data_IF_270857694689
#
_entry.id   IF_270857694689
#
_cell.length_a   1.000
_cell.length_b   1.000
_cell.length_c   1.000
_cell.angle_alpha   90.00
_cell.angle_beta   90.00
_cell.angle_gamma   90.00
#
_symmetry.space_group_name_H-M   'P 1'
#
loop_
_entity.id
_entity.type
_entity.pdbx_description
1 polymer ?
#
# COMPACT_ATOMS: atom_id res chain seq x y z
N UNK A 1 -10.20 4.14 22.75
CA UNK A 1 -9.18 4.71 21.92
C UNK A 1 -9.99 5.05 20.54
N UNK A 2 -9.90 6.25 19.78
CA UNK A 2 -10.85 6.25 18.68
C UNK A 2 -9.88 4.80 17.51
N UNK A 3 -10.86 4.58 16.55
CA UNK A 3 -10.60 3.09 15.72
C UNK A 3 -9.60 4.05 14.84
N UNK A 4 -8.77 2.87 14.33
CA UNK A 4 -7.50 3.20 13.82
C UNK A 4 -7.52 3.03 12.30
N UNK A 5 -8.33 2.30 11.66
CA UNK A 5 -9.64 2.41 10.34
C UNK A 5 -10.58 2.47 10.42
N UNK A 6 -10.83 3.76 9.75
CA UNK A 6 -12.33 3.93 9.51
C UNK A 6 -13.03 3.47 8.20
N UNK A 7 -14.32 2.67 8.37
CA UNK A 7 -14.75 2.48 7.52
C UNK A 7 -16.05 3.57 6.90
N UNK A 8 -15.90 3.60 5.51
CA UNK A 8 -17.16 4.09 5.42
C UNK A 8 -18.35 3.94 4.26
N UNK A 9 -19.29 3.67 3.97
CA UNK A 9 -19.44 2.99 2.64
C UNK A 9 -20.50 4.21 2.13
N UNK A 10 -20.15 4.26 1.02
CA UNK A 10 -21.16 5.40 -0.21
C UNK A 10 -21.58 4.96 -1.19
N UNK A 11 -22.90 4.51 -1.51
CA UNK A 11 -22.99 3.79 -2.61
C UNK A 11 -22.66 2.35 -2.70
N UNK A 12 -21.68 2.14 -3.88
CA UNK A 12 -20.90 0.68 -3.65
C UNK A 12 -19.61 1.13 -3.70
N UNK A 13 -19.05 2.38 -3.03
CA UNK A 13 -18.08 2.86 -2.74
C UNK A 13 -17.66 2.39 -1.24
N UNK A 14 -16.56 1.62 -0.87
CA UNK A 14 -16.24 1.57 0.40
C UNK A 14 -14.74 1.89 0.64
N UNK A 15 -14.56 2.64 1.09
CA UNK A 15 -13.32 3.82 2.18
C UNK A 15 -13.31 3.07 3.18
N UNK A 16 -11.73 2.54 3.06
CA UNK A 16 -10.88 2.25 4.18
C UNK A 16 -9.75 3.40 4.70
N UNK A 17 -10.45 4.33 5.54
CA UNK A 17 -9.53 5.40 5.85
C UNK A 17 -8.56 5.32 7.24
N UNK A 18 -7.17 5.48 7.08
CA UNK A 18 -6.13 5.41 8.06
C UNK A 18 -6.32 6.55 9.07
N UNK A 19 -6.79 6.13 10.37
CA UNK A 19 -6.75 7.61 11.26
C UNK A 19 -5.88 7.29 12.44
N UNK A 20 -4.82 7.07 12.07
CA UNK A 20 -4.05 7.61 13.61
C UNK A 20 -3.13 8.99 13.36
N UNK A 21 -3.62 10.21 13.19
CA UNK A 21 -3.02 11.10 12.97
C UNK A 21 -1.64 11.21 13.68
N UNK A 22 -1.98 11.31 15.22
CA UNK A 22 -0.58 11.33 15.97
C UNK A 22 0.42 10.75 15.34
N UNK A 23 0.14 9.44 14.91
CA UNK A 23 1.58 8.61 14.55
C UNK A 23 1.42 8.76 13.18
N UNK A 24 1.28 9.33 12.56
CA UNK A 24 1.20 9.73 10.75
C UNK A 24 1.26 8.54 9.84
N UNK A 25 0.19 7.85 10.65
CA UNK A 25 -1.10 6.48 10.27
C UNK A 25 -0.01 5.45 9.84
N UNK A 26 1.04 5.36 11.02
CA UNK A 26 1.73 4.22 11.01
C UNK A 26 0.99 3.00 11.62
N UNK A 27 1.22 1.73 10.41
CA UNK A 27 0.49 0.71 10.71
C UNK A 27 0.84 -0.48 11.53
N UNK A 28 -0.55 -0.85 12.42
CA UNK A 28 -0.08 -2.16 13.23
C UNK A 28 -0.82 -3.05 12.96
N UNK A 29 -0.06 -4.41 13.66
CA UNK A 29 -1.03 -5.34 13.13
C UNK A 29 -2.46 -5.42 13.36
N UNK A 30 -3.17 -4.74 14.33
CA UNK A 30 -4.17 -4.87 14.52
C UNK A 30 -5.12 -3.69 13.03
N UNK A 31 -4.22 -2.68 12.97
CA UNK A 31 -4.78 -2.36 11.27
C UNK A 31 -4.84 -3.53 10.34
N UNK A 32 -3.61 -3.79 10.30
CA UNK A 32 -3.39 -4.80 8.66
C UNK A 32 -4.66 -5.95 9.29
N UNK A 33 -4.60 -6.19 10.46
CA UNK A 33 -6.06 -7.54 10.24
C UNK A 33 -7.42 -6.84 9.91
N UNK A 34 -7.57 -5.59 10.19
CA UNK A 34 -8.76 -4.88 9.94
C UNK A 34 -8.76 -3.99 8.31
N UNK A 35 -7.89 -4.11 7.79
CA UNK A 35 -7.72 -3.62 6.35
C UNK A 35 -8.27 -4.97 5.14
N UNK A 36 -7.38 -6.49 5.86
CA UNK A 36 -7.15 -7.47 4.83
C UNK A 36 -8.60 -7.79 5.33
N UNK A 37 -9.38 -8.00 6.55
CA UNK A 37 -11.22 -8.28 6.89
C UNK A 37 -11.66 -7.41 5.40
N UNK A 38 -11.80 -6.28 5.72
CA UNK A 38 -12.22 -5.15 5.01
C UNK A 38 -12.38 -5.55 3.24
N UNK A 39 -11.26 -5.51 2.89
CA UNK A 39 -11.03 -6.14 1.63
C UNK A 39 -11.42 -7.47 0.95
N UNK A 40 -11.28 -8.34 1.98
CA UNK A 40 -11.93 -9.64 2.05
C UNK A 40 -13.60 -9.87 1.83
N UNK A 41 -13.76 -9.16 2.95
CA UNK A 41 -15.71 -8.45 3.11
C UNK A 41 -16.32 -8.02 2.09
N UNK A 42 -15.09 -6.54 1.54
CA UNK A 42 -15.58 -6.46 0.38
C UNK A 42 -15.33 -6.87 -1.17
N UNK A 43 -14.60 -7.70 -1.08
CA UNK A 43 -14.57 -9.37 -2.17
C UNK A 43 -15.60 -9.70 -2.67
N UNK A 44 -16.25 -9.97 -1.04
CA UNK A 44 -17.84 -11.36 -1.40
C UNK A 44 -19.25 -10.38 -1.54
N UNK A 45 -18.91 -9.00 -1.17
CA UNK A 45 -19.78 -8.43 -1.38
C UNK A 45 -21.00 -7.66 -2.54
N UNK A 46 -21.39 -8.37 -2.78
CA UNK A 46 -22.21 -7.42 -4.54
C UNK A 46 -22.68 -6.09 -4.49
N UNK A 47 -22.86 -5.67 -2.87
CA UNK A 47 -22.98 -4.50 -3.39
C UNK A 47 -22.07 -3.38 -3.76
N UNK A 48 -21.07 -3.98 -2.96
CA UNK A 48 -19.47 -3.54 -3.08
C UNK A 48 -18.98 -3.31 -4.98
N UNK A 49 -18.78 -2.30 -5.47
CA UNK A 49 -18.51 -2.24 -6.72
C UNK A 49 -16.56 -1.27 -6.45
N UNK A 50 -16.74 -1.00 -5.58
CA UNK A 50 -15.01 -0.14 -5.62
C UNK A 50 -15.03 0.01 -4.31
N UNK A 51 -13.15 -0.20 -4.18
CA UNK A 51 -12.54 0.30 -2.78
C UNK A 51 -11.85 1.23 -2.88
N UNK A 52 -11.34 1.99 -1.78
CA UNK A 52 -11.03 3.49 -1.63
C UNK A 52 -9.90 3.43 -0.62
N UNK A 53 -8.99 3.43 -0.34
CA UNK A 53 -7.82 3.36 0.41
C UNK A 53 -7.16 4.82 0.93
N UNK A 54 -6.65 4.99 2.10
CA UNK A 54 -7.02 7.14 1.83
C UNK A 54 -6.33 7.09 3.45
N UNK A 55 -5.31 7.76 3.53
CA UNK A 55 -5.12 8.50 4.87
C UNK A 55 -6.11 10.09 5.27
N UNK A 56 -5.15 10.89 5.90
CA UNK A 56 -6.02 12.20 6.00
C UNK A 56 -5.11 13.12 4.30
N UNK A 57 -6.04 14.03 4.33
CA UNK A 57 -5.11 15.03 2.99
C UNK A 57 -3.95 15.49 3.56
N UNK A 58 -3.14 15.43 5.00
CA UNK A 58 -1.58 15.83 5.14
C UNK A 58 -0.71 14.82 5.20
N UNK A 59 -1.07 13.21 5.11
CA UNK A 59 -0.47 11.93 5.51
C UNK A 59 -1.15 10.95 4.87
N UNK A 60 -0.61 10.37 4.20
CA UNK A 60 -1.14 8.49 3.91
C UNK A 60 -0.80 7.93 4.99
N UNK A 61 0.58 7.19 4.69
CA UNK A 61 1.09 6.59 6.02
C UNK A 61 2.37 6.77 5.97
N UNK A 62 3.03 6.66 7.41
CA UNK A 62 4.39 6.73 7.67
C UNK A 62 5.22 4.74 7.23
N UNK A 63 4.43 4.24 7.13
CA UNK A 63 5.07 2.54 6.49
C UNK A 63 4.64 2.05 8.03
N UNK A 64 5.20 0.96 8.69
CA UNK A 64 5.29 0.21 9.69
C UNK A 64 5.12 0.24 10.60
N UNK A 65 4.47 0.19 12.03
CA UNK A 65 5.37 1.00 13.38
C UNK A 65 6.08 0.14 14.02
N UNK A 66 7.07 0.79 14.18
CA UNK A 66 8.25 0.26 14.29
C UNK A 66 8.24 -0.38 15.80
N UNK A 67 7.80 -0.16 16.64
CA UNK A 67 7.72 -0.44 18.29
C UNK A 67 6.67 -1.58 17.61
N UNK A 68 5.56 -1.55 16.86
CA UNK A 68 4.63 -2.76 17.20
C UNK A 68 5.55 -4.01 16.69
N UNK A 69 5.91 -3.59 15.43
CA UNK A 69 6.85 -4.35 14.72
C UNK A 69 7.86 -5.40 15.20
N UNK A 70 8.49 -4.23 16.08
CA UNK A 70 9.53 -5.19 16.89
C UNK A 70 9.45 -6.37 18.12
N UNK A 71 8.20 -5.77 18.84
CA UNK A 71 7.13 -6.50 19.52
C UNK A 71 6.82 -7.65 19.21
N UNK A 72 6.35 -7.77 17.74
CA UNK A 72 5.47 -8.76 17.54
C UNK A 72 6.16 -9.14 16.06
N UNK A 73 7.14 -9.31 15.50
CA UNK A 73 7.49 -9.63 14.08
C UNK A 73 6.86 -10.21 13.51
N UNK A 74 6.74 -10.05 12.15
CA UNK A 74 5.78 -11.09 11.73
C UNK A 74 6.33 -12.58 11.64
N UNK A 75 5.76 -13.71 11.79
CA UNK A 75 6.53 -15.24 11.76
C UNK A 75 6.70 -16.02 10.88
N UNK A 76 5.57 -15.63 10.28
CA UNK A 76 4.78 -16.78 8.79
C UNK A 76 4.34 -16.08 8.32
N UNK A 77 3.61 -16.77 7.33
CA UNK A 77 2.80 -16.19 5.60
C UNK A 77 0.90 -15.80 6.77
N UNK A 78 1.04 -16.30 7.94
CA UNK A 78 -0.32 -16.37 8.58
C UNK A 78 -0.34 -14.39 9.64
N UNK A 79 0.34 -14.24 9.11
CA UNK A 79 0.32 -12.67 10.09
C UNK A 79 0.00 -12.01 9.48
N UNK A 80 -0.83 -10.76 10.25
CA UNK A 80 -1.62 -9.94 9.48
C UNK A 80 -1.71 -8.67 8.83
N UNK A 81 0.30 -8.79 8.26
CA UNK A 81 0.89 -8.13 7.41
C UNK A 81 0.26 -9.10 6.06
N UNK A 82 0.49 -10.53 6.19
CA UNK A 82 0.87 -11.04 4.96
C UNK A 82 -0.83 -11.23 4.41
N UNK A 83 -2.02 -11.71 5.26
CA UNK A 83 -3.27 -11.53 5.65
C UNK A 83 -3.70 -10.05 4.15
N UNK A 84 -3.32 -8.94 4.64
CA UNK A 84 -3.24 -7.84 4.26
C UNK A 84 -2.80 -7.91 2.94
N UNK A 85 -1.44 -8.20 2.53
CA UNK A 85 -0.97 -7.69 1.58
C UNK A 85 -1.54 -8.91 0.29
N UNK A 86 -2.28 -10.12 0.76
CA UNK A 86 -3.04 -11.11 -0.33
C UNK A 86 -4.09 -10.69 -0.40
N UNK A 87 -4.72 -10.46 0.36
CA UNK A 87 -6.18 -10.07 -0.04
C UNK A 87 -6.27 -8.73 -0.56
N UNK A 88 -5.57 -7.74 -0.58
CA UNK A 88 -5.39 -6.72 -1.36
C UNK A 88 -4.73 -7.34 -3.05
N UNK A 89 -3.60 -8.51 -3.10
CA UNK A 89 -3.63 -8.56 -4.27
C UNK A 89 -4.53 -9.46 -5.15
N UNK A 90 -5.39 -10.12 -4.40
CA UNK A 90 -6.77 -10.99 -4.81
C UNK A 90 -7.97 -10.49 -4.74
N UNK A 91 -7.61 -9.18 -4.69
CA UNK A 91 -9.13 -8.16 -4.57
C UNK A 91 -9.35 -7.86 -6.05
N UNK A 92 -10.99 -8.87 -6.13
CA UNK A 92 -11.67 -8.80 -7.48
C UNK A 92 -12.14 -7.08 -8.02
N UNK A 93 -12.53 -6.32 -6.60
CA UNK A 93 -12.95 -5.31 -7.26
C UNK A 93 -11.83 -4.37 -7.64
N UNK A 94 -12.32 -3.11 -8.35
CA UNK A 94 -11.32 -2.36 -8.18
C UNK A 94 -10.90 -1.50 -6.86
N UNK A 95 -9.71 -1.23 -6.84
CA UNK A 95 -8.88 -0.45 -5.40
C UNK A 95 -8.06 0.63 -6.15
N UNK A 96 -8.79 1.59 -5.42
CA UNK A 96 -8.53 3.33 -5.66
C UNK A 96 -7.39 3.76 -4.48
N UNK A 97 -6.15 4.37 -4.54
CA UNK A 97 -5.65 5.14 -3.42
C UNK A 97 -5.61 6.37 -3.84
N UNK A 98 -5.64 7.11 -2.45
CA UNK A 98 -5.90 8.69 -2.49
C UNK A 98 -4.06 9.14 -1.64
N UNK A 99 -3.40 9.60 -2.00
CA UNK A 99 -2.02 9.81 -1.23
C UNK A 99 -1.82 11.20 -0.80
N UNK A 100 -1.95 11.51 0.14
CA UNK A 100 -1.21 12.99 0.29
C UNK A 100 0.30 12.80 1.64
N UNK A 101 0.79 13.69 1.11
CA UNK A 101 2.05 13.68 2.38
C UNK A 101 3.50 12.59 2.34
N UNK A 102 3.40 11.54 3.29
CA UNK A 102 4.25 10.56 3.30
C UNK A 102 3.75 9.82 3.06
N UNK A 103 4.15 8.73 2.44
CA UNK A 103 3.73 7.46 1.82
C UNK A 103 4.91 6.51 1.67
N UNK A 104 5.15 5.68 2.87
CA UNK A 104 6.84 5.58 3.13
C UNK A 104 6.73 3.94 3.53
N UNK A 105 7.64 2.62 2.83
CA UNK A 105 7.61 1.54 2.99
C UNK A 105 6.03 0.76 2.38
N UNK A 106 5.74 0.08 2.79
CA UNK A 106 4.54 -0.75 2.33
C UNK A 106 3.30 0.74 2.01
N UNK A 107 3.52 1.60 3.02
CA UNK A 107 2.53 2.78 2.20
C UNK A 107 3.33 3.01 0.32
N UNK A 108 4.03 2.98 -0.02
CA UNK A 108 4.29 3.06 -1.18
C UNK A 108 4.58 1.36 -2.00
N UNK A 109 4.62 -0.02 -1.39
CA UNK A 109 4.59 -0.53 -2.32
C UNK A 109 2.68 -1.28 -2.25
N UNK A 110 2.33 -0.88 -1.38
CA UNK A 110 0.70 -1.16 -1.28
C UNK A 110 0.31 -0.53 -2.69
N UNK A 111 0.84 0.90 -3.44
CA UNK A 111 -0.11 1.15 -4.32
C UNK A 111 0.19 0.68 -5.67
N UNK A 112 1.24 -0.33 -6.10
CA UNK A 112 1.61 -0.87 -7.01
C UNK A 112 0.43 -2.41 -7.01
N UNK A 113 -0.48 -2.35 -6.12
CA UNK A 113 -1.32 -3.49 -6.17
C UNK A 113 -2.66 -2.21 -6.41
N UNK A 114 -2.67 -1.33 -6.12
CA UNK A 114 -3.82 -0.47 -7.02
C UNK A 114 -4.55 -0.47 -7.89
N UNK A 115 -5.35 -0.31 -8.57
CA UNK A 115 -5.83 0.02 -10.09
C UNK A 115 -5.78 1.60 -10.80
N UNK A 116 -6.23 2.33 -9.76
CA UNK A 116 -5.79 3.49 -9.63
C UNK A 116 -5.24 4.22 -8.49
N UNK A 117 -3.85 5.11 -9.10
CA UNK A 117 -3.82 5.89 -7.63
C UNK A 117 -3.74 7.21 -8.11
N UNK A 118 -4.46 8.25 -7.05
CA UNK A 118 -3.87 9.79 -7.26
C UNK A 118 -3.48 10.33 -6.30
N UNK A 119 -2.42 11.38 -6.30
CA UNK A 119 -1.50 11.44 -5.33
C UNK A 119 -1.42 12.67 -5.27
N UNK A 120 -1.58 13.47 -4.05
CA UNK A 120 -0.88 14.87 -4.18
C UNK A 120 0.91 15.02 -5.07
N UNK A 121 0.70 16.06 -5.96
CA UNK A 121 2.01 16.18 -6.60
C UNK A 121 3.40 16.58 -5.18
N UNK A 122 3.32 17.19 -4.61
CA UNK A 122 4.11 17.22 -3.16
C UNK A 122 4.14 16.09 -2.39
N UNK A 123 3.70 14.83 -2.57
CA UNK A 123 3.43 13.81 -1.77
C UNK A 123 4.99 13.02 -1.99
N UNK A 124 5.45 12.69 -1.00
CA UNK A 124 7.11 11.81 -0.38
C UNK A 124 6.97 10.44 -0.39
N UNK A 125 6.88 9.94 -1.08
CA UNK A 125 7.16 8.41 -1.22
C UNK A 125 8.62 7.88 -1.01
N UNK A 126 8.61 6.66 -0.53
CA UNK A 126 9.65 6.28 -0.20
C UNK A 126 9.75 4.88 0.12
N UNK A 127 10.72 3.93 -0.51
CA UNK A 127 11.15 2.72 0.07
C UNK A 127 12.14 2.51 0.76
N UNK A 128 12.27 2.61 2.03
CA UNK A 128 14.02 2.86 3.07
C UNK A 128 13.80 1.22 3.27
N UNK A 129 13.92 0.29 2.77
CA UNK A 129 13.93 -1.41 3.35
C UNK A 129 15.56 -1.12 3.93
N UNK A 130 16.50 -0.86 2.42
CA UNK A 130 18.05 -1.20 2.57
C UNK A 130 18.37 -0.43 4.17
N UNK A 131 18.05 0.79 3.84
CA UNK A 131 18.39 2.04 4.73
C UNK A 131 18.35 1.51 6.57
N UNK A 132 17.21 1.02 6.31
CA UNK A 132 16.63 -0.15 7.88
C UNK A 132 17.26 -1.86 8.25
N UNK A 133 18.28 -1.76 7.06
CA UNK A 133 18.61 -3.24 7.31
C UNK A 133 17.82 -4.51 6.50
N UNK A 134 16.93 -4.03 6.08
CA UNK A 134 15.62 -5.19 5.12
C UNK A 134 15.77 -5.09 3.90
N UNK A 135 15.25 -5.56 3.28
CA UNK A 135 15.01 -5.97 1.85
C UNK A 135 13.49 -5.42 1.05
N UNK A 136 13.29 -5.63 0.21
CA UNK A 136 12.20 -5.16 -0.65
C UNK A 136 10.85 -6.06 -0.23
N UNK A 137 9.51 -6.04 -0.30
CA UNK A 137 9.00 -6.91 0.23
C UNK A 137 7.57 -6.09 -0.62
N UNK A 138 6.38 -6.90 -0.37
CA UNK A 138 4.93 -6.72 -1.40
C UNK A 138 5.31 -7.00 -3.08
N UNK A 139 6.11 -7.79 -3.40
CA UNK A 139 6.25 -8.01 -4.73
C UNK A 139 7.07 -6.78 -5.71
N UNK A 140 7.92 -5.73 -5.03
CA UNK A 140 7.75 -4.21 -5.24
C UNK A 140 9.57 -4.94 -6.08
N UNK A 141 10.15 -6.18 -5.74
CA UNK A 141 11.45 -6.74 -6.38
C UNK A 141 11.31 -6.61 -8.12
N UNK A 142 9.95 -7.64 -8.23
CA UNK A 142 9.40 -8.16 -9.49
C UNK A 142 8.90 -6.51 -10.32
N UNK A 143 7.92 -6.05 -9.62
CA UNK A 143 7.17 -5.15 -9.97
C UNK A 143 7.62 -3.92 -10.64
N UNK A 144 8.61 -3.15 -9.83
CA UNK A 144 9.18 -1.97 -10.19
C UNK A 144 10.32 -1.82 -11.38
N UNK A 145 11.00 -3.55 -11.43
CA UNK A 145 11.87 -2.99 -13.03
C UNK A 145 11.10 -3.31 -13.83
N UNK A 146 9.77 -4.16 -13.78
CA UNK A 146 9.00 -4.52 -14.83
C UNK A 146 8.79 -2.55 -15.32
N UNK A 147 8.08 -2.08 -14.27
CA UNK A 147 6.84 -0.89 -14.52
C UNK A 147 8.27 0.02 -14.66
N UNK A 148 9.69 0.43 -14.34
CA UNK A 148 10.51 1.59 -14.35
C UNK A 148 11.63 1.42 -15.00
N UNK A 149 12.22 -0.13 -15.61
CA UNK A 149 13.47 -0.69 -15.56
C UNK A 149 14.22 -0.41 -14.79
N UNK A 150 15.07 -1.36 -15.02
CA UNK A 150 16.18 -2.05 -13.91
C UNK A 150 16.63 -0.82 -13.09
N UNK A 151 17.49 0.31 -13.94
CA UNK A 151 17.88 1.63 -13.44
C UNK A 151 17.44 2.15 -12.78
N UNK A 152 16.15 2.75 -12.72
CA UNK A 152 15.32 3.32 -11.54
C UNK A 152 14.99 2.53 -10.63
N UNK A 153 14.17 1.48 -10.95
CA UNK A 153 14.41 0.80 -9.65
C UNK A 153 15.53 0.54 -8.52
N UNK A 154 16.69 0.07 -9.23
CA UNK A 154 18.01 0.29 -8.43
C UNK A 154 18.34 1.07 -7.17
N UNK A 155 17.95 2.52 -8.03
CA UNK A 155 18.06 3.99 -7.29
C UNK A 155 17.14 3.76 -6.42
N UNK A 156 15.85 3.37 -6.27
CA UNK A 156 14.59 3.20 -5.39
C UNK A 156 14.92 2.01 -4.53
N UNK A 157 15.55 0.78 -4.44
CA UNK A 157 15.02 -0.24 -3.93
C UNK A 157 16.46 -0.30 -2.99
N UNK A 158 17.92 0.11 -3.84
CA UNK A 158 18.95 -0.43 -3.25
C UNK A 158 19.59 0.55 -2.79
N UNK A 159 19.33 1.94 -3.15
CA UNK A 159 19.91 3.36 -2.54
C UNK A 159 18.80 3.90 -1.28
N UNK A 160 17.16 3.49 -1.62
CA UNK A 160 15.95 3.51 -0.72
C UNK A 160 15.90 4.99 -0.61
N UNK A 161 15.95 5.84 -1.75
CA UNK A 161 15.60 7.53 -2.62
C UNK A 161 13.95 7.35 -2.07
N UNK A 162 13.80 8.91 -1.99
CA UNK A 162 12.95 9.51 -2.29
C UNK A 162 12.50 9.68 -3.24
N UNK A 163 11.11 9.81 -3.95
CA UNK A 163 10.62 10.93 -5.08
C UNK A 163 8.71 11.48 -4.44
N UNK A 164 8.95 12.37 -5.70
CA UNK A 164 7.62 13.46 -5.24
C UNK A 164 6.26 12.19 -6.02
N UNK A 165 4.91 12.97 -5.61
CA UNK A 165 3.67 12.17 -6.07
C UNK A 165 3.99 12.94 -7.76
N UNK A 166 4.46 13.92 -8.03
CA UNK A 166 4.44 14.15 -9.34
C UNK A 166 5.75 13.18 -10.18
N UNK A 167 6.82 12.85 -9.88
CA UNK A 167 7.60 11.51 -9.70
C UNK A 167 6.47 10.37 -9.97
N UNK A 168 6.16 10.33 -9.15
CA UNK A 168 5.09 8.73 -9.16
C UNK A 168 4.19 8.92 -10.60
N UNK A 169 3.32 9.84 -10.76
CA UNK A 169 3.34 10.13 -11.62
C UNK A 169 3.66 10.11 -12.85
N UNK A 170 4.80 10.73 -13.45
CA UNK A 170 5.65 10.76 -14.71
C UNK A 170 6.22 8.95 -15.11
N UNK A 171 6.33 8.51 -13.89
CA UNK A 171 6.99 6.72 -14.18
C UNK A 171 5.67 5.94 -13.99
N UNK A 172 4.34 6.28 -13.96
CA UNK A 172 3.35 5.21 -13.80
C UNK A 172 3.07 4.63 -12.78
N UNK A 173 3.89 5.13 -11.45
CA UNK A 173 3.32 4.24 -10.27
C UNK A 173 1.98 4.79 -9.55
N UNK A 174 1.63 6.07 -10.34
CA UNK A 174 0.18 7.05 -10.20
C UNK A 174 -0.14 7.17 -11.16
N UNK A 175 -1.73 6.80 -11.25
CA UNK A 175 -2.28 7.72 -12.52
C UNK A 175 -2.35 9.25 -12.89
N UNK A 176 -2.26 9.80 -11.53
CA UNK A 176 -2.31 11.31 -11.95
C UNK A 176 -2.01 12.19 -10.35
N UNK A 177 -0.82 13.37 -10.57
CA UNK A 177 -0.71 13.87 -9.56
C UNK A 177 -1.53 15.65 -9.62
N UNK A 178 -2.20 15.25 -8.60
CA UNK A 178 -3.18 16.51 -8.27
C UNK A 178 -2.27 17.92 -6.92
N UNK A 179 -2.93 18.66 -7.13
CA UNK A 179 -2.04 20.09 -6.31
C UNK A 179 -2.32 20.48 -5.23
N UNK A 180 -2.98 19.06 -4.58
CA UNK A 180 -2.99 19.31 -3.33
C UNK A 180 -3.48 17.60 -2.38
N UNK A 181 -3.30 17.18 -1.15
CA UNK A 181 -4.01 16.00 -0.69
C UNK A 181 -5.92 16.15 -0.90
N UNK A 182 -6.41 17.12 -0.93
CA UNK A 182 -8.05 17.27 -0.25
C UNK A 182 -8.23 17.26 -2.25
N UNK A 183 -7.58 17.56 -3.35
CA UNK A 183 -7.39 17.22 -5.02
C UNK A 183 -7.44 15.84 -4.88
N UNK A 184 -6.27 15.42 -4.70
CA UNK A 184 -6.23 13.97 -4.63
C UNK A 184 -7.27 12.97 -4.05
N UNK A 185 -7.93 13.20 -2.56
CA UNK A 185 -9.15 12.46 -2.49
C UNK A 185 -10.35 12.93 -3.08
N UNK A 186 -10.23 14.23 -3.16
CA UNK A 186 -11.73 14.29 -4.46
C UNK A 186 -11.69 13.71 -5.58
N UNK A 187 -10.57 13.60 -6.72
CA UNK A 187 -10.43 13.11 -8.00
C UNK A 187 -10.62 11.35 -7.31
N UNK A 188 -9.84 10.65 -6.74
CA UNK A 188 -9.88 9.54 -6.10
C UNK A 188 -11.22 8.93 -5.47
N UNK A 189 -11.88 9.67 -4.71
CA UNK A 189 -13.71 9.03 -4.71
C UNK A 189 -14.26 9.75 -5.97
N UNK A 190 -14.20 10.77 -6.86
CA UNK A 190 -14.81 11.01 -8.19
C UNK A 190 -14.82 9.30 -8.92
N UNK A 191 -13.48 9.09 -8.87
CA UNK A 191 -13.77 8.30 -10.13
C UNK A 191 -13.85 6.49 -9.34
N UNK A 192 -13.83 6.68 -8.31
CA UNK A 192 -14.36 5.42 -7.45
C UNK A 192 -15.71 5.22 -7.68
N UNK A 193 -16.49 6.51 -7.46
CA UNK A 193 -17.96 6.21 -7.92
C UNK A 193 -18.67 6.01 -8.99
N UNK A 194 -17.70 6.50 -9.62
CA UNK A 194 -17.84 5.92 -11.58
C UNK A 194 -18.20 4.10 -11.73
N UNK A 195 -18.03 3.88 -11.12
CA UNK A 195 -17.74 2.13 -11.18
C UNK A 195 -19.09 1.56 -10.69
N UNK A 196 -19.89 2.61 -9.89
CA UNK A 196 -21.61 2.17 -9.56
C UNK A 196 -22.30 2.01 -10.98
N UNK A 197 -22.06 3.23 -11.94
CA UNK A 197 -22.70 3.63 -13.52
C UNK A 197 -21.74 1.96 -14.26
N UNK A 198 -20.98 1.04 -13.87
CA UNK A 198 -20.49 0.11 -14.58
C UNK A 198 -21.15 -1.14 -14.67
N UNK A 199 -21.11 -1.72 -15.72
CA UNK A 199 -21.45 -3.31 -15.02
C UNK A 199 -20.42 -3.94 -14.24
N UNK A 200 -20.48 -3.88 -13.57
CA UNK A 200 -20.08 -4.36 -12.20
C UNK A 200 -18.87 -6.07 -12.87
N UNK A 201 -19.69 -6.71 -13.24
CA UNK A 201 -19.47 -8.26 -13.54
C UNK A 201 -17.87 -7.87 -14.90
N UNK A 202 -18.50 -6.76 -15.88
CA UNK A 202 -17.41 -6.58 -17.01
C UNK A 202 -16.15 -6.09 -16.23
N UNK A 203 -16.39 -5.11 -15.25
CA UNK A 203 -15.13 -4.45 -14.44
C UNK A 203 -14.25 -5.70 -13.71
N UNK A 204 -14.94 -6.39 -13.26
CA UNK A 204 -14.59 -7.17 -12.43
C UNK A 204 -13.66 -8.58 -13.50
N UNK A 205 -14.26 -9.00 -14.54
CA UNK A 205 -13.54 -9.77 -15.67
C UNK A 205 -12.21 -8.87 -16.31
N UNK A 206 -12.16 -7.32 -16.71
CA UNK A 206 -11.46 -6.86 -17.60
C UNK A 206 -10.36 -6.74 -16.22
N UNK A 207 -10.53 -6.54 -15.20
CA UNK A 207 -9.55 -6.25 -14.11
C UNK A 207 -8.52 -7.72 -14.01
N UNK A 208 -9.56 -9.02 -13.86
CA UNK A 208 -8.93 -10.23 -13.97
C UNK A 208 -8.19 -10.43 -15.10
N UNK A 209 -8.70 -10.21 -16.13
CA UNK A 209 -7.79 -10.37 -17.23
C UNK A 209 -6.13 -9.48 -17.32
N UNK A 210 -6.50 -8.48 -16.90
CA UNK A 210 -4.90 -7.27 -16.91
C UNK A 210 -4.03 -8.09 -15.65
N UNK A 211 -4.60 -8.33 -14.80
CA UNK A 211 -3.91 -9.07 -13.59
C UNK A 211 -2.96 -10.20 -13.73
N UNK A 212 -4.46 -11.14 -13.79
CA UNK A 212 -3.73 -13.26 -14.10
C UNK A 212 -2.59 -13.43 -14.65
N UNK A 213 -2.18 -12.95 -15.25
CA UNK A 213 -0.63 -13.24 -16.02
C UNK A 213 0.43 -13.25 -15.33
N UNK A 214 0.11 -12.54 -14.18
CA UNK A 214 1.47 -12.29 -13.44
C UNK A 214 0.83 -11.89 -12.41
N UNK A 215 -0.27 -12.60 -11.37
CA UNK A 215 -0.87 -12.55 -9.93
C UNK A 215 0.01 -13.89 -9.29
N UNK A 216 0.10 -14.95 -10.02
CA UNK A 216 0.62 -16.23 -9.36
C UNK A 216 2.01 -15.93 -9.01
N UNK A 217 3.12 -15.26 -9.97
CA UNK A 217 4.34 -14.99 -10.19
C UNK A 217 4.23 -13.78 -8.93
N UNK A 218 3.28 -12.63 -8.88
CA UNK A 218 3.60 -11.85 -7.68
C UNK A 218 3.72 -12.70 -6.66
N UNK A 219 2.25 -13.36 -6.31
CA UNK A 219 2.36 -14.06 -4.89
C UNK A 219 3.76 -14.52 -4.17
N UNK A 220 3.95 -15.64 -5.30
CA UNK A 220 5.21 -16.61 -5.45
C UNK A 220 6.16 -15.47 -4.85
N UNK A 221 6.52 -14.59 -5.37
CA UNK A 221 7.76 -13.74 -5.20
C UNK A 221 6.96 -12.45 -3.59
N UNK A 222 5.93 -12.57 -3.62
CA UNK A 222 5.53 -11.95 -2.26
C UNK A 222 5.68 -13.17 -0.73
N UNK A 223 5.84 -14.34 -0.77
CA UNK A 223 5.71 -15.07 -0.24
C UNK A 223 7.50 -15.48 0.00
N UNK A 224 8.74 -15.64 -1.03
CA UNK A 224 10.25 -15.19 -1.11
C UNK A 224 10.66 -14.10 -0.25
N UNK A 225 10.09 -12.42 -0.73
CA UNK A 225 10.58 -11.67 0.15
C UNK A 225 10.34 -11.39 1.48
N UNK A 226 9.29 -11.97 1.37
CA UNK A 226 8.29 -12.14 3.54
C UNK A 226 9.40 -13.22 3.70
N UNK A 227 9.79 -14.13 3.41
CA UNK A 227 10.68 -15.22 4.46
C UNK A 227 11.99 -14.59 4.52
N UNK A 228 12.58 -13.81 3.45
CA UNK A 228 13.80 -12.92 3.35
C UNK A 228 13.66 -11.63 4.51
N UNK A 229 12.66 -10.92 4.21
CA UNK A 229 12.39 -9.77 5.30
C UNK A 229 12.23 -10.41 6.72
N UNK A 230 11.53 -11.57 6.79
CA UNK A 230 11.39 -11.84 8.62
C UNK A 230 12.88 -12.41 8.84
N UNK A 231 13.68 -12.93 8.06
CA UNK A 231 15.31 -13.32 8.55
C UNK A 231 15.49 -12.45 8.75
N UNK A 232 15.82 -11.24 8.06
CA UNK A 232 16.24 -9.38 8.00
C UNK A 232 15.93 -9.01 9.83
N UNK A 233 14.59 -8.66 9.82
CA UNK A 233 14.01 -8.62 10.77
C UNK A 233 14.90 -8.66 12.32
N UNK A 234 15.64 -10.36 12.30
CA UNK A 234 16.06 -11.13 13.24
C UNK A 234 17.94 -10.79 13.11
N UNK A 235 18.42 -9.75 12.46
CA UNK A 235 19.89 -9.59 12.02
C UNK A 235 20.48 -8.63 12.95
N UNK A 236 21.33 -8.15 13.21
CA UNK A 236 22.20 -7.38 13.83
C UNK A 236 21.99 -5.63 13.33
N UNK A 237 21.99 -5.83 11.88
CA UNK A 237 21.83 -4.71 11.41
C UNK A 237 20.42 -3.82 11.45
N UNK A 238 19.59 -4.93 10.97
CA UNK A 238 17.83 -4.63 11.31
C UNK A 238 17.98 -4.36 12.51
N UNK A 239 17.82 -4.77 13.75
CA UNK A 239 17.87 -4.14 15.07
C UNK A 239 18.54 -2.93 15.65
N UNK A 240 19.98 -2.83 14.86
CA UNK A 240 20.51 -1.18 14.87
C UNK A 240 19.55 -0.88 14.66
N UNK A 241 19.19 -0.52 13.21
CA UNK A 241 19.22 0.35 12.75
C UNK A 241 17.81 0.96 12.73
N UNK A 242 16.59 0.05 13.66
CA UNK A 242 15.60 0.32 14.02
C UNK A 242 15.58 1.29 15.05
N UNK A 243 16.16 0.08 16.16
CA UNK A 243 16.20 0.84 17.38
C UNK A 243 16.93 2.17 17.22
N UNK A 244 17.77 2.74 16.51
CA UNK A 244 18.40 4.09 16.25
C UNK A 244 17.29 5.03 15.49
N UNK A 245 16.50 4.50 14.81
CA UNK A 245 15.44 5.42 13.79
C UNK A 245 14.31 5.29 14.99
N UNK A 246 13.84 4.65 16.22
CA UNK A 246 13.15 4.55 17.40
C UNK A 246 13.64 5.90 18.35
N UNK A 247 15.39 6.08 18.67
CA UNK A 247 15.65 7.16 19.79
C UNK A 247 15.41 8.55 19.08
N UNK A 248 15.88 8.50 17.71
CA UNK A 248 15.81 9.62 16.78
C UNK A 248 14.05 10.71 16.84
N UNK A 249 13.01 9.78 17.11
CA UNK A 249 11.52 10.46 16.95
C UNK A 249 10.60 9.96 17.93
#
# INVERSE_FOLDING_TARGET
MPEAILLHREGGLLTLRLNRPDKKNALTRAMYSQLGDALKQANHDPEINAVLITGSAECFTAGNDIADFIQQPPSDLDSPVFHFMLELLECRKPVIAAVAGAAVGIGTTLLLHCDLVYVARDARLRMPFVNLGLCPEFGSSLILPRLLGQAKASELLLLGEGFTGEQAAQWGIATEALGSGEAALAKAREMALRFDELPAEAVRISKQLMRAPDRELIRKVIEEEGALFTQRLRSPEALAALTGFIRKH
#
